data_IF_941414022080
#
_entry.id   IF_941414022080
#
_cell.length_a   1.000
_cell.length_b   1.000
_cell.length_c   1.000
_cell.angle_alpha   90.00
_cell.angle_beta   90.00
_cell.angle_gamma   90.00
#
_symmetry.space_group_name_H-M   'P 1'
#
loop_
_entity.id
_entity.type
_entity.pdbx_description
1 polymer ?
#
# COMPACT_ATOMS: atom_id res chain seq x y z
N UNK A 1 0.38 20.62 32.79
CA UNK A 1 0.63 22.24 31.86
C UNK A 1 0.19 21.68 30.79
N UNK A 2 -1.01 22.31 30.27
CA UNK A 2 -1.58 21.86 29.15
C UNK A 2 -0.67 22.16 27.66
N UNK A 3 -0.35 22.19 26.74
CA UNK A 3 0.36 22.41 25.63
C UNK A 3 -0.58 23.65 24.77
N UNK A 4 0.55 24.95 25.04
CA UNK A 4 0.23 25.97 24.57
C UNK A 4 0.83 26.24 22.70
N UNK A 5 0.05 27.01 22.03
CA UNK A 5 0.60 27.53 20.61
C UNK A 5 2.23 28.06 20.89
N UNK A 6 2.47 28.51 21.96
CA UNK A 6 4.09 29.04 22.28
C UNK A 6 4.88 28.18 22.65
N UNK A 7 4.63 26.91 23.16
CA UNK A 7 5.47 25.72 22.79
C UNK A 7 6.03 25.41 21.18
N UNK A 8 7.46 25.61 21.22
CA UNK A 8 8.30 25.01 19.66
C UNK A 8 8.18 24.51 19.36
N UNK A 9 7.86 23.10 20.30
CA UNK A 9 7.10 21.91 20.09
C UNK A 9 6.32 21.33 19.69
N UNK A 10 4.68 22.40 19.83
CA UNK A 10 3.67 22.08 19.52
C UNK A 10 3.41 22.87 18.11
N UNK A 11 4.24 24.04 18.09
CA UNK A 11 4.09 25.02 16.56
C UNK A 11 4.84 23.83 15.36
N UNK A 12 5.65 23.25 15.80
CA UNK A 12 6.16 22.12 14.98
C UNK A 12 5.11 21.07 14.38
N UNK A 13 5.20 20.29 15.25
CA UNK A 13 3.92 19.39 14.93
C UNK A 13 2.26 19.82 14.58
N UNK A 14 2.14 21.18 14.70
CA UNK A 14 1.11 21.43 13.95
C UNK A 14 1.44 21.91 12.40
N UNK A 15 2.37 22.68 12.31
CA UNK A 15 2.62 22.74 11.29
C UNK A 15 2.84 21.87 10.24
N UNK A 16 3.85 20.28 10.64
CA UNK A 16 3.92 19.43 10.17
C UNK A 16 2.42 18.27 9.65
N UNK A 17 1.73 18.76 10.92
CA UNK A 17 -0.17 18.34 10.42
C UNK A 17 -0.42 18.88 9.51
N UNK A 18 -0.37 20.07 9.64
CA UNK A 18 -0.96 21.48 7.85
C UNK A 18 -1.05 20.87 6.78
N UNK A 19 0.59 20.54 6.83
CA UNK A 19 1.52 20.41 5.22
C UNK A 19 0.82 18.83 5.36
N UNK A 20 0.89 18.18 5.91
CA UNK A 20 0.26 16.98 5.58
C UNK A 20 -1.36 16.51 4.86
N UNK A 21 -2.00 16.92 5.80
CA UNK A 21 -3.27 17.61 5.43
C UNK A 21 -3.23 18.50 3.64
N UNK A 22 -3.07 19.09 3.65
CA UNK A 22 -3.20 20.00 2.98
C UNK A 22 -2.33 19.04 1.30
N UNK A 23 -1.02 18.40 1.66
CA UNK A 23 -0.58 17.48 0.66
C UNK A 23 -1.75 16.32 -0.01
N UNK A 24 -2.59 15.74 1.67
CA UNK A 24 -3.51 14.26 0.95
C UNK A 24 -4.59 15.20 0.24
N UNK A 25 -5.20 16.80 0.59
CA UNK A 25 -6.47 17.15 -0.04
C UNK A 25 -6.14 17.21 -1.81
N UNK A 26 -5.04 17.94 -1.95
CA UNK A 26 -4.66 18.09 -3.17
C UNK A 26 -4.29 16.99 -4.09
N UNK A 27 -3.69 15.65 -2.91
CA UNK A 27 -3.62 14.28 -3.93
C UNK A 27 -4.41 13.60 -4.31
N UNK A 28 -6.38 14.00 -3.49
CA UNK A 28 -7.56 13.89 -3.93
C UNK A 28 -8.23 14.24 -4.73
N UNK A 29 -7.84 15.25 -4.96
CA UNK A 29 -8.55 16.31 -5.89
C UNK A 29 -7.89 15.45 -7.52
N UNK A 30 -6.49 15.44 -7.50
CA UNK A 30 -6.07 15.03 -8.82
C UNK A 30 -6.67 13.91 -8.83
N UNK A 31 -6.60 13.12 -7.76
CA UNK A 31 -6.84 11.31 -7.92
C UNK A 31 -8.30 11.27 -8.56
N UNK A 32 -9.19 11.88 -8.16
CA UNK A 32 -10.61 12.92 -8.34
C UNK A 32 -10.68 13.04 -10.20
N UNK A 33 -9.80 13.87 -10.71
CA UNK A 33 -9.48 14.65 -11.94
C UNK A 33 -9.52 13.38 -13.12
N UNK A 34 -8.37 12.36 -12.49
CA UNK A 34 -8.02 11.09 -13.52
C UNK A 34 -8.69 10.59 -13.63
N UNK A 35 -9.69 9.83 -12.04
CA UNK A 35 -10.70 8.57 -12.12
C UNK A 35 -11.91 8.75 -12.39
N UNK A 36 -12.07 9.85 -12.86
CA UNK A 36 -13.42 9.83 -13.44
C UNK A 36 -12.94 10.56 -15.23
N UNK A 37 -11.95 10.47 -15.70
CA UNK A 37 -12.12 10.02 -17.25
C UNK A 37 -12.03 8.41 -17.42
N UNK A 38 -13.28 8.40 -18.53
CA UNK A 38 -13.52 7.17 -18.87
C UNK A 38 -12.77 6.19 -19.46
N UNK A 39 -11.47 7.11 -20.65
CA UNK A 39 -10.79 6.04 -20.63
C UNK A 39 -9.45 6.44 -20.77
N UNK A 40 -8.17 5.20 -21.06
CA UNK A 40 -6.80 5.35 -20.81
C UNK A 40 -6.27 6.56 -21.52
N UNK A 41 -6.63 6.75 -22.50
CA UNK A 41 -6.09 8.06 -23.39
C UNK A 41 -6.21 9.43 -22.52
N UNK A 42 -7.23 9.64 -22.32
CA UNK A 42 -7.99 11.13 -21.60
C UNK A 42 -7.19 10.92 -19.75
N UNK A 43 -6.86 9.63 -19.71
CA UNK A 43 -6.54 9.94 -18.15
C UNK A 43 -4.52 10.19 -18.43
N UNK A 44 -4.40 9.67 -19.27
CA UNK A 44 -2.77 9.75 -19.93
C UNK A 44 -2.34 11.81 -20.21
N UNK A 45 -3.75 12.04 -20.86
CA UNK A 45 -4.12 13.61 -21.42
C UNK A 45 -4.17 14.52 -19.99
N UNK A 46 -4.99 14.17 -18.87
CA UNK A 46 -4.99 14.48 -18.09
C UNK A 46 -3.72 14.60 -17.02
N UNK A 47 -2.72 13.38 -17.20
CA UNK A 47 -1.44 13.46 -16.52
C UNK A 47 -0.66 14.11 -17.35
N UNK A 48 -0.49 14.62 -18.44
CA UNK A 48 0.39 15.45 -19.11
C UNK A 48 -0.19 17.10 -18.75
N UNK A 49 -1.34 17.34 -18.95
CA UNK A 49 -1.98 18.49 -18.38
C UNK A 49 -1.27 18.96 -17.05
N UNK A 50 -1.12 17.75 -16.11
CA UNK A 50 -1.02 17.67 -14.14
C UNK A 50 0.55 18.32 -14.53
N UNK A 51 1.48 17.48 -15.07
CA UNK A 51 2.52 17.74 -15.80
C UNK A 51 2.83 19.05 -15.75
N UNK A 52 2.68 19.59 -16.94
CA UNK A 52 2.74 20.71 -17.53
C UNK A 52 2.32 22.04 -16.10
N UNK A 53 1.04 21.95 -15.42
CA UNK A 53 0.75 22.78 -14.70
C UNK A 53 1.83 22.89 -13.44
N UNK A 54 2.44 21.69 -12.96
CA UNK A 54 3.37 21.62 -12.16
C UNK A 54 4.55 21.82 -12.70
N UNK A 55 5.20 22.00 -13.56
CA UNK A 55 6.34 22.13 -14.18
C UNK A 55 6.70 20.56 -14.13
N UNK A 56 6.62 19.56 -14.41
CA UNK A 56 7.20 18.37 -13.77
C UNK A 56 7.26 17.63 -15.60
N UNK A 57 8.76 17.14 -15.27
CA UNK A 57 9.21 15.95 -16.16
C UNK A 57 7.97 14.20 -15.91
N UNK A 58 7.85 14.15 -17.19
CA UNK A 58 7.07 12.96 -17.09
C UNK A 58 8.22 11.63 -17.41
N UNK A 59 8.84 11.08 -16.60
CA UNK A 59 10.06 9.86 -16.86
C UNK A 59 8.75 8.37 -17.16
N UNK A 60 9.77 7.86 -18.21
CA UNK A 60 9.44 6.14 -17.77
C UNK A 60 10.73 5.54 -17.46
N UNK A 61 9.89 3.87 -16.41
CA UNK A 61 10.95 3.34 -16.05
C UNK A 61 10.68 2.04 -15.88
N UNK A 62 11.33 1.18 -15.77
CA UNK A 62 11.16 -0.60 -15.06
C UNK A 62 11.23 -0.57 -14.10
N UNK A 63 10.59 -0.99 -13.59
CA UNK A 63 11.01 -2.00 -12.04
C UNK A 63 10.55 -3.34 -11.98
N UNK A 64 12.17 -3.97 -11.97
CA UNK A 64 12.38 -5.30 -12.00
C UNK A 64 11.79 -6.39 -11.07
N UNK A 65 11.41 -5.79 -9.72
CA UNK A 65 10.73 -6.70 -8.19
C UNK A 65 10.39 -5.42 -7.22
N UNK A 66 9.42 -5.95 -6.53
CA UNK A 66 8.99 -5.35 -5.35
C UNK A 66 9.86 -4.80 -4.02
N UNK A 67 11.54 -5.46 -4.50
CA UNK A 67 12.67 -4.90 -3.01
C UNK A 67 13.69 -4.22 -4.60
N UNK A 68 12.96 -3.79 -5.51
CA UNK A 68 14.29 -3.16 -6.41
C UNK A 68 14.13 -1.43 -5.95
N UNK A 69 15.09 -1.38 -5.76
CA UNK A 69 15.38 0.17 -4.97
C UNK A 69 16.42 1.18 -5.98
N UNK A 70 16.29 0.90 -6.84
CA UNK A 70 17.03 1.60 -7.91
C UNK A 70 16.12 2.70 -7.81
N UNK A 71 14.32 2.76 -8.38
CA UNK A 71 13.69 3.56 -8.69
C UNK A 71 13.24 4.71 -7.56
N UNK A 72 12.69 3.51 -6.60
CA UNK A 72 11.68 3.67 -4.94
C UNK A 72 13.03 3.59 -3.99
N UNK A 73 13.30 4.00 -3.00
CA UNK A 73 14.02 3.80 -2.24
C UNK A 73 12.89 3.08 -1.38
N UNK A 74 11.90 3.31 -0.93
CA UNK A 74 10.87 3.17 -0.18
C UNK A 74 10.19 1.85 -0.66
N UNK A 75 9.81 1.00 -0.03
CA UNK A 75 9.51 -0.65 -0.27
C UNK A 75 7.71 -0.50 0.03
N UNK A 76 7.51 0.51 0.54
CA UNK A 76 5.77 0.92 0.75
C UNK A 76 5.40 1.54 -0.50
N UNK A 77 5.95 2.35 -1.52
CA UNK A 77 5.92 2.43 -2.35
C UNK A 77 5.69 1.43 -3.66
N UNK A 78 6.96 0.57 -3.45
CA UNK A 78 6.99 -0.60 -4.33
C UNK A 78 5.77 -1.36 -4.24
N UNK A 79 5.06 -0.99 -2.94
CA UNK A 79 3.88 -2.49 -2.82
C UNK A 79 3.06 -1.74 -3.11
N UNK A 80 3.11 -0.98 -3.47
CA UNK A 80 1.43 0.07 -3.95
C UNK A 80 1.41 -0.27 -5.42
N UNK A 81 2.62 0.25 -6.22
CA UNK A 81 2.78 0.04 -7.52
C UNK A 81 2.41 -1.09 -7.90
N UNK A 82 2.94 -1.94 -7.28
CA UNK A 82 2.94 -3.60 -7.34
C UNK A 82 1.46 -4.24 -7.09
N UNK A 83 0.50 -3.87 -6.67
CA UNK A 83 -0.77 -3.98 -6.73
C UNK A 83 -1.84 -3.46 -7.42
N UNK A 84 -1.32 -2.40 -8.33
CA UNK A 84 -1.88 -2.06 -9.39
C UNK A 84 -1.76 -2.71 -10.88
N UNK A 85 -2.68 -2.28 -11.78
CA UNK A 85 -3.18 -3.17 -13.24
C UNK A 85 -2.40 -2.47 -14.02
N UNK A 86 -2.01 -3.14 -15.31
CA UNK A 86 -1.66 -2.44 -16.04
C UNK A 86 -3.13 -1.65 -16.67
N UNK A 87 -2.28 -0.40 -17.24
CA UNK A 87 -3.34 0.65 -17.38
C UNK A 87 -3.68 1.65 -16.61
N UNK A 88 -3.68 1.29 -15.02
CA UNK A 88 -3.69 1.67 -13.92
C UNK A 88 -2.63 3.13 -13.81
N UNK A 89 -3.79 4.05 -13.27
CA UNK A 89 -3.44 5.31 -12.73
C UNK A 89 -3.23 5.39 -11.39
N UNK A 90 -2.58 6.10 -10.37
CA UNK A 90 -3.11 6.65 -9.45
C UNK A 90 -1.67 7.19 -8.59
N UNK A 91 -1.97 7.99 -7.84
CA UNK A 91 -1.21 8.55 -6.75
C UNK A 91 -0.70 7.67 -5.94
N UNK A 92 0.71 7.23 -5.54
CA UNK A 92 1.81 6.44 -4.64
C UNK A 92 2.00 7.15 -3.77
N UNK A 93 2.39 6.79 -2.52
CA UNK A 93 2.48 8.21 -1.68
C UNK A 93 3.61 7.34 -0.44
N UNK A 94 4.84 8.07 -0.05
CA UNK A 94 4.96 7.63 1.06
C UNK A 94 4.53 7.29 1.93
N UNK A 95 4.99 7.01 3.68
CA UNK A 95 3.86 6.56 4.79
C UNK A 95 3.61 7.82 5.37
N UNK A 96 4.53 8.80 5.07
CA UNK A 96 4.74 10.29 6.40
C UNK A 96 3.96 11.42 4.72
N UNK A 97 3.51 11.07 3.83
CA UNK A 97 2.98 11.89 2.33
C UNK A 97 3.98 12.80 2.24
N UNK A 98 5.21 12.93 2.37
CA UNK A 98 6.50 13.85 1.84
C UNK A 98 6.70 13.39 0.39
N UNK A 99 6.71 11.89 -0.04
CA UNK A 99 6.77 12.00 -1.28
C UNK A 99 5.79 11.25 -1.97
N UNK A 100 5.36 11.54 -2.79
CA UNK A 100 4.14 11.31 -3.56
C UNK A 100 4.28 11.34 -5.46
N UNK A 101 4.10 10.34 -6.14
CA UNK A 101 4.13 10.65 -7.13
C UNK A 101 2.88 9.79 -8.41
N UNK A 102 2.48 10.41 -9.06
CA UNK A 102 1.45 10.05 -10.26
C UNK A 102 2.19 8.93 -11.02
N UNK A 103 1.56 7.93 -11.08
CA UNK A 103 2.18 6.36 -11.76
C UNK A 103 1.17 6.44 -12.65
N UNK A 104 1.76 5.86 -13.66
CA UNK A 104 0.70 5.32 -14.86
C UNK A 104 1.43 4.09 -15.05
N UNK A 105 0.92 2.42 -14.90
CA UNK A 105 1.18 1.45 -15.50
C UNK A 105 0.81 0.82 -16.99
N UNK A 106 2.50 0.84 -17.55
CA UNK A 106 2.26 0.90 -19.11
C UNK A 106 2.23 -0.71 -19.52
N UNK A 107 2.91 -0.97 -18.87
CA UNK A 107 2.89 -2.35 -19.34
C UNK A 107 3.13 -3.40 -18.08
N UNK A 108 2.56 -4.49 -17.83
CA UNK A 108 3.13 -5.77 -16.62
C UNK A 108 3.89 -6.69 -17.27
N UNK A 109 4.90 -7.15 -16.71
CA UNK A 109 5.69 -7.90 -17.72
C UNK A 109 5.71 -9.18 -16.98
N UNK A 110 4.92 -10.64 -16.79
CA UNK A 110 5.03 -11.61 -16.07
C UNK A 110 5.73 -12.79 -16.62
N UNK A 111 6.22 -13.27 -15.86
CA UNK A 111 7.85 -14.29 -15.86
C UNK A 111 6.86 -15.54 -15.51
N UNK A 112 6.80 -16.41 -16.42
CA UNK A 112 6.73 -17.66 -16.43
C UNK A 112 7.38 -18.62 -15.52
N UNK A 113 6.60 -19.19 -14.26
CA UNK A 113 7.43 -20.32 -13.63
C UNK A 113 7.66 -21.52 -14.20
N UNK A 114 8.38 -21.68 -14.66
CA UNK A 114 8.73 -23.37 -15.36
C UNK A 114 8.97 -24.50 -14.27
N UNK A 115 8.04 -25.43 -14.34
CA UNK A 115 8.35 -26.20 -13.16
C UNK A 115 9.55 -27.29 -13.10
N UNK A 116 9.86 -27.10 -11.44
CA UNK A 116 10.56 -28.12 -11.52
C UNK A 116 12.25 -26.86 -11.20
N UNK A 117 11.95 -25.65 -11.36
CA UNK A 117 12.81 -24.19 -10.89
C UNK A 117 12.32 -24.30 -9.59
N UNK A 118 14.28 -23.86 -8.71
CA UNK A 118 14.27 -22.90 -7.25
C UNK A 118 13.00 -22.26 -6.71
N UNK A 119 12.39 -21.11 -8.10
CA UNK A 119 11.79 -20.52 -7.35
C UNK A 119 10.28 -21.04 -7.82
N UNK A 120 10.13 -21.79 -8.93
CA UNK A 120 8.85 -22.56 -8.27
C UNK A 120 8.59 -23.71 -7.09
N UNK A 121 9.23 -24.24 -6.80
CA UNK A 121 9.37 -25.24 -5.59
C UNK A 121 8.92 -23.99 -4.21
N UNK A 122 10.05 -23.12 -4.27
CA UNK A 122 9.72 -21.69 -3.55
C UNK A 122 8.63 -21.46 -3.17
N UNK A 123 7.72 -20.97 -3.85
CA UNK A 123 6.73 -20.51 -4.55
C UNK A 123 5.15 -21.67 -4.20
N UNK A 124 5.60 -22.98 -4.57
CA UNK A 124 4.81 -23.63 -3.90
C UNK A 124 5.00 -24.36 -2.45
N UNK A 125 5.93 -23.91 -1.76
CA UNK A 125 6.09 -24.07 -0.56
C UNK A 125 5.43 -23.05 0.10
N UNK A 126 5.69 -21.73 0.15
CA UNK A 126 4.63 -20.80 0.21
C UNK A 126 3.28 -20.77 0.72
N UNK A 127 2.22 -21.28 -0.45
CA UNK A 127 1.65 -21.64 -1.51
C UNK A 127 0.59 -22.34 -0.44
N UNK A 128 1.57 -23.59 -0.55
CA UNK A 128 1.02 -24.62 0.73
C UNK A 128 0.84 -24.54 2.23
N UNK A 129 1.53 -23.45 2.62
CA UNK A 129 1.81 -23.03 4.11
C UNK A 129 0.20 -22.32 4.85
N UNK A 130 0.91 -21.31 3.22
CA UNK A 130 -0.51 -19.82 3.05
C UNK A 130 -2.10 -21.00 2.92
N UNK A 131 -2.16 -21.68 2.70
CA UNK A 131 -3.59 -22.54 2.32
C UNK A 131 -3.87 -23.82 3.55
N UNK A 132 -2.34 -24.16 4.24
CA UNK A 132 -2.80 -24.58 5.24
C UNK A 132 -3.58 -23.96 6.14
N UNK A 133 -2.33 -22.78 6.28
CA UNK A 133 -3.24 -21.81 7.57
C UNK A 133 -4.49 -21.26 7.28
N UNK A 134 -5.11 -20.66 6.39
CA UNK A 134 -6.26 -20.65 5.88
C UNK A 134 -7.35 -21.49 6.26
N UNK A 135 -7.14 -22.95 5.76
CA UNK A 135 -7.95 -24.39 6.50
C UNK A 135 -7.80 -24.43 7.91
N UNK A 136 -6.70 -24.51 8.44
CA UNK A 136 -6.93 -24.24 9.99
C UNK A 136 -7.77 -23.14 10.86
N UNK A 137 -7.77 -21.97 9.71
CA UNK A 137 -8.31 -20.75 10.40
C UNK A 137 -9.68 -20.78 9.94
N UNK A 138 -10.36 -21.02 8.50
CA UNK A 138 -11.61 -21.70 8.85
C UNK A 138 -12.34 -22.65 9.66
N UNK A 139 -11.61 -23.47 10.12
CA UNK A 139 -11.73 -24.66 10.78
C UNK A 139 -12.12 -24.31 12.13
N UNK A 140 -11.16 -23.57 12.65
CA UNK A 140 -11.54 -22.83 13.82
C UNK A 140 -12.61 -21.86 14.09
N UNK A 141 -13.13 -21.11 13.09
CA UNK A 141 -13.92 -20.19 12.84
C UNK A 141 -15.31 -20.75 12.58
N UNK A 142 -15.49 -21.89 12.40
CA UNK A 142 -16.11 -23.03 12.01
C UNK A 142 -16.72 -23.74 13.91
N UNK A 143 -15.94 -23.75 14.55
CA UNK A 143 -16.02 -24.74 15.75
C UNK A 143 -16.22 -23.59 16.70
N UNK A 144 -15.50 -22.08 17.04
CA UNK A 144 -16.14 -21.02 17.45
C UNK A 144 -17.62 -20.83 16.95
N UNK A 145 -18.54 -20.82 16.29
CA UNK A 145 -19.44 -20.29 15.75
C UNK A 145 -19.95 -21.88 15.82
N UNK A 146 -20.12 -23.43 15.71
CA UNK A 146 -21.20 -24.11 16.42
C UNK A 146 -21.08 -24.24 17.80
N UNK A 147 -19.61 -24.05 18.63
CA UNK A 147 -19.85 -24.10 19.98
C UNK A 147 -20.03 -23.14 20.55
N UNK A 148 -20.21 -21.95 20.20
CA UNK A 148 -20.29 -20.64 20.58
C UNK A 148 -19.56 -20.34 21.95
N UNK A 149 -18.51 -21.00 21.91
CA UNK A 149 -17.18 -20.29 23.04
C UNK A 149 -17.14 -19.23 23.40
N UNK A 150 -18.10 -18.70 24.39
CA UNK A 150 -18.20 -17.68 25.28
C UNK A 150 -16.59 -17.77 26.31
N UNK A 151 -15.47 -16.75 25.56
CA UNK A 151 -14.20 -17.11 26.17
C UNK A 151 -14.25 -16.34 27.29
N UNK A 152 -14.37 -16.39 28.70
CA UNK A 152 -14.03 -15.24 29.86
C UNK A 152 -12.62 -14.92 29.87
N UNK A 153 -12.32 -13.63 29.10
CA UNK A 153 -11.25 -12.45 29.17
C UNK A 153 -10.85 -12.63 30.53
N UNK A 154 -11.07 -12.43 31.66
CA UNK A 154 -10.16 -12.99 32.76
C UNK A 154 -9.51 -14.73 32.49
N UNK A 155 -10.08 -15.09 31.98
CA UNK A 155 -9.37 -16.93 31.95
C UNK A 155 -8.12 -16.60 30.97
N UNK A 156 -8.22 -16.40 29.86
CA UNK A 156 -7.63 -15.40 28.73
C UNK A 156 -6.43 -14.52 28.72
N UNK A 157 -6.72 -13.74 29.68
CA UNK A 157 -5.40 -12.78 30.59
C UNK A 157 -4.42 -13.51 31.12
N UNK A 158 -4.82 -14.08 32.00
CA UNK A 158 -3.91 -15.09 32.58
C UNK A 158 -3.24 -16.08 31.88
N UNK A 159 -4.04 -16.80 30.73
CA UNK A 159 -3.17 -18.16 29.92
C UNK A 159 -1.65 -17.03 29.43
N UNK A 160 -2.40 -16.09 28.30
CA UNK A 160 -1.80 -15.07 27.72
C UNK A 160 -0.62 -14.50 28.62
N UNK A 161 -0.62 -14.26 29.95
CA UNK A 161 0.51 -13.68 30.86
C UNK A 161 1.19 -14.91 31.12
N UNK A 162 1.16 -16.27 31.08
CA UNK A 162 1.96 -17.38 31.33
C UNK A 162 2.54 -17.98 30.25
N UNK A 163 2.55 -17.41 28.88
CA UNK A 163 2.88 -17.61 27.67
C UNK A 163 4.22 -15.85 26.99
N UNK A 164 4.48 -15.26 28.30
CA UNK A 164 5.30 -14.01 28.23
C UNK A 164 6.02 -14.20 28.95
#
# INVERSE_FOLDING_TARGET
KLPTLNNKKVKKNLIEILTAKNVIEKNQEIQKNIIFKKSKQLRLEEMKKIAKDLNITINATSINNINDKNVFKEKGILSQIYSMHENDIAIVSSKDYKKNYLVFIKETINTKLEDGNNEYEKYLKISNSNLSNKILGTYDLYLNKKYKVDINQKALDKVKNMYR
#
